data_IF_080129629997
#
_entry.id   IF_080129629997
#
_cell.length_a   1.000
_cell.length_b   1.000
_cell.length_c   1.000
_cell.angle_alpha   90.00
_cell.angle_beta   90.00
_cell.angle_gamma   90.00
#
_symmetry.space_group_name_H-M   'P 1'
#
loop_
_entity.id
_entity.type
_entity.pdbx_description
1 polymer ?
#
# COMPACT_ATOMS: atom_id res chain seq x y z
N UNK A 1 1.37 -16.14 9.88
CA UNK A 1 0.49 -14.54 9.53
C UNK A 1 1.02 -14.54 7.95
N UNK A 2 -0.82 -14.22 7.32
CA UNK A 2 0.04 -14.25 5.83
C UNK A 2 -0.38 -13.01 5.26
N UNK A 3 0.36 -12.19 4.96
CA UNK A 3 0.07 -10.79 4.42
C UNK A 3 -1.00 -11.08 3.11
N UNK A 4 -2.34 -10.49 3.40
CA UNK A 4 -3.25 -10.09 2.43
C UNK A 4 -4.17 -9.05 2.85
N UNK A 5 -4.78 -8.90 1.94
CA UNK A 5 -5.50 -7.80 1.96
C UNK A 5 -7.38 -7.91 3.33
N UNK A 6 -7.34 -9.18 3.59
CA UNK A 6 -8.31 -9.80 4.68
C UNK A 6 -7.70 -9.70 5.87
N UNK A 7 -6.15 -10.40 6.07
CA UNK A 7 -5.51 -10.24 6.98
C UNK A 7 -5.17 -8.77 7.66
N UNK A 8 -4.83 -7.96 6.86
CA UNK A 8 -4.58 -6.35 7.97
C UNK A 8 -5.57 -6.08 8.21
N UNK A 9 -7.06 -6.29 7.77
CA UNK A 9 -8.14 -5.91 8.30
C UNK A 9 -8.14 -5.89 9.81
N UNK A 10 -7.53 -7.14 10.64
CA UNK A 10 -7.37 -7.51 12.22
C UNK A 10 -5.98 -6.36 11.87
N UNK A 11 -5.69 -5.12 12.53
CA UNK A 11 -4.77 -4.34 12.23
C UNK A 11 -3.75 -4.41 13.61
N UNK A 12 -4.81 -4.72 14.56
CA UNK A 12 -4.14 -5.60 16.10
C UNK A 12 -2.75 -6.69 16.23
N UNK A 13 -3.37 -7.55 15.51
CA UNK A 13 -2.17 -8.33 15.02
C UNK A 13 -1.35 -8.14 14.74
N UNK A 14 -1.24 -6.87 13.74
CA UNK A 14 0.06 -6.16 13.42
C UNK A 14 1.11 -5.09 14.20
N UNK A 15 0.15 -4.37 14.01
CA UNK A 15 0.47 -3.33 14.88
C UNK A 15 1.07 -3.68 16.16
N UNK A 16 0.56 -4.80 17.33
CA UNK A 16 1.25 -4.77 18.37
C UNK A 16 2.45 -5.77 18.14
N UNK A 17 2.75 -6.19 17.09
CA UNK A 17 4.08 -6.68 16.19
C UNK A 17 5.06 -5.61 15.80
N UNK A 18 4.76 -4.48 15.89
CA UNK A 18 5.36 -2.95 15.58
C UNK A 18 5.46 -2.87 14.16
N UNK A 19 4.28 -3.55 13.08
CA UNK A 19 4.70 -3.16 11.89
C UNK A 19 3.45 -2.20 11.59
N UNK A 20 3.95 -0.96 10.58
CA UNK A 20 3.09 0.03 10.32
C UNK A 20 2.00 -0.42 9.33
N UNK A 21 0.98 -0.27 8.86
CA UNK A 21 -0.33 -0.61 8.34
C UNK A 21 -0.42 0.41 7.78
N UNK A 22 -0.80 0.76 6.58
CA UNK A 22 -1.72 2.03 5.53
C UNK A 22 -2.67 2.66 6.73
N UNK A 23 -2.79 3.87 6.61
CA UNK A 23 -4.05 4.33 7.00
C UNK A 23 -4.32 5.16 6.28
N UNK A 24 -5.01 4.70 4.88
CA UNK A 24 -5.91 4.97 3.91
C UNK A 24 -6.64 4.02 3.57
N UNK A 25 -7.95 4.20 2.83
CA UNK A 25 -8.23 3.34 2.63
C UNK A 25 -7.72 2.95 1.32
N UNK A 26 -7.21 1.36 1.41
CA UNK A 26 -6.77 0.61 -0.28
C UNK A 26 -8.05 0.35 -0.83
N UNK A 27 -8.78 0.24 -0.51
CA UNK A 27 -9.89 -0.39 -1.50
C UNK A 27 -10.58 1.11 -2.65
N UNK A 28 -10.53 2.00 -1.86
CA UNK A 28 -11.46 3.44 -2.26
C UNK A 28 -9.64 3.80 -3.37
N UNK A 29 -8.49 3.75 -2.64
CA UNK A 29 -7.35 4.10 -3.80
C UNK A 29 -7.35 3.24 -4.86
N UNK A 30 -7.74 2.10 -4.68
CA UNK A 30 -7.52 0.80 -5.69
C UNK A 30 -8.62 1.38 -7.13
N UNK A 31 -9.72 1.64 -6.73
CA UNK A 31 -10.90 2.26 -7.66
C UNK A 31 -10.36 3.10 -8.19
N UNK A 32 -9.95 4.24 -7.42
CA UNK A 32 -9.53 5.91 -8.27
C UNK A 32 -8.80 5.81 -9.15
N UNK A 33 -7.50 5.09 -8.51
CA UNK A 33 -6.71 4.34 -9.41
C UNK A 33 -7.20 4.02 -10.63
N UNK A 34 -7.98 2.97 -10.68
CA UNK A 34 -7.79 2.33 -12.19
C UNK A 34 -9.19 3.01 -12.59
N UNK A 35 -9.58 4.07 -12.63
CA UNK A 35 -10.96 4.70 -12.73
C UNK A 35 -10.10 6.31 -13.57
N UNK A 36 -8.85 6.38 -12.89
CA UNK A 36 -8.45 8.17 -12.97
C UNK A 36 -6.62 7.49 -13.16
N UNK A 37 -6.38 6.57 -13.55
CA UNK A 37 -4.50 6.71 -14.37
C UNK A 37 -4.05 7.78 -14.17
N UNK A 38 -2.81 8.18 -13.24
CA UNK A 38 -2.04 9.29 -13.96
C UNK A 38 -0.97 9.13 -14.21
N UNK A 39 -0.36 7.94 -14.26
CA UNK A 39 1.25 7.89 -14.33
C UNK A 39 0.96 6.23 -14.21
N UNK A 40 2.19 5.64 -15.52
CA UNK A 40 2.33 4.14 -15.34
C UNK A 40 3.94 3.86 -15.01
N UNK A 41 4.36 3.04 -14.34
CA UNK A 41 5.16 2.48 -13.92
C UNK A 41 5.90 0.85 -15.12
N UNK A 42 6.56 1.05 -15.47
CA UNK A 42 7.32 -0.20 -15.69
C UNK A 42 8.29 -0.95 -15.08
N UNK A 43 8.45 -2.47 -14.86
CA UNK A 43 9.76 -2.68 -14.33
C UNK A 43 9.69 -2.61 -12.77
N UNK A 44 8.31 -3.01 -12.12
CA UNK A 44 8.40 -3.02 -10.70
C UNK A 44 8.88 -4.01 -10.18
N UNK A 45 10.63 -3.84 -10.16
CA UNK A 45 11.29 -4.37 -9.15
C UNK A 45 11.50 -3.86 -7.80
N UNK A 46 13.08 -3.93 -7.23
CA UNK A 46 13.14 -3.72 -5.86
C UNK A 46 13.54 -2.11 -5.68
N UNK A 47 13.59 -1.74 -6.34
CA UNK A 47 14.23 0.23 -6.52
C UNK A 47 12.82 0.76 -6.25
N UNK A 48 12.17 0.23 -7.47
CA UNK A 48 10.60 0.53 -7.46
C UNK A 48 9.86 0.62 -6.48
N UNK A 49 10.20 -0.42 -5.70
CA UNK A 49 9.12 -0.92 -4.14
C UNK A 49 9.86 0.01 -2.95
N UNK A 50 11.39 -0.07 -3.16
CA UNK A 50 11.93 0.51 -2.12
C UNK A 50 11.98 2.26 -1.88
N UNK A 51 11.66 2.60 -2.74
CA UNK A 51 11.87 4.15 -3.86
C UNK A 51 10.50 4.82 -3.84
N UNK A 52 10.44 4.92 -5.07
CA UNK A 52 9.05 4.96 -5.85
C UNK A 52 8.03 5.08 -4.90
N UNK A 53 7.65 3.50 -4.84
CA UNK A 53 6.40 3.41 -4.35
C UNK A 53 6.41 3.78 -2.77
N UNK A 54 7.09 3.77 -1.90
CA UNK A 54 7.16 4.37 -0.88
C UNK A 54 6.96 5.94 -0.83
N UNK A 55 7.92 6.36 -1.67
CA UNK A 55 7.29 8.04 -1.39
C UNK A 55 6.07 8.50 -2.27
N UNK A 56 5.40 7.79 -2.44
CA UNK A 56 3.77 8.06 -3.04
C UNK A 56 3.00 7.06 -1.74
N UNK A 57 3.88 6.18 -0.98
CA UNK A 57 2.86 6.00 -0.04
C UNK A 57 2.96 6.74 0.90
N UNK A 58 4.00 7.66 1.05
CA UNK A 58 4.32 8.42 2.19
C UNK A 58 3.21 9.79 1.86
N UNK A 59 2.82 9.93 0.34
CA UNK A 59 2.16 10.62 0.80
C UNK A 59 0.37 10.77 0.73
N UNK A 60 -0.11 9.43 1.13
CA UNK A 60 -1.13 9.37 0.73
C UNK A 60 -1.62 8.70 2.16
N UNK A 61 -0.93 8.58 3.19
CA UNK A 61 -0.37 8.25 4.55
C UNK A 61 -0.71 9.54 5.19
#
# INVERSE_FOLDING_TARGET
MKLNLNSIKHREQWEDRGFHLPQYDIELLRAETKANPRWLHFGPGNLFRMFIARVQDELLD
#
